data_IF_741269765403
#
_entry.id   IF_741269765403
#
_cell.length_a   1.000
_cell.length_b   1.000
_cell.length_c   1.000
_cell.angle_alpha   90.00
_cell.angle_beta   90.00
_cell.angle_gamma   90.00
#
_symmetry.space_group_name_H-M   'P 1'
#
loop_
_entity.id
_entity.type
_entity.pdbx_description
1 polymer ?
#
# COMPACT_ATOMS: atom_id res chain seq x y z
N UNK A 1 0.39 20.86 7.92
CA UNK A 1 0.21 19.52 8.68
C UNK A 1 -1.37 19.24 7.64
N UNK A 2 -2.17 20.32 7.70
CA UNK A 2 -3.76 19.45 6.89
C UNK A 2 -3.74 19.29 5.17
N UNK A 3 -2.68 20.09 4.62
CA UNK A 3 -2.29 20.20 2.86
C UNK A 3 -1.97 18.87 3.03
N UNK A 4 -0.83 18.48 3.35
CA UNK A 4 0.16 17.30 3.18
C UNK A 4 -0.76 16.02 3.30
N UNK A 5 -1.32 16.26 4.42
CA UNK A 5 -2.44 15.20 4.38
C UNK A 5 -3.54 14.92 3.28
N UNK A 6 -4.81 16.00 3.00
CA UNK A 6 -5.41 16.07 1.97
C UNK A 6 -4.74 15.61 0.79
N UNK A 7 -3.51 16.53 0.04
CA UNK A 7 -3.05 15.68 -1.32
C UNK A 7 -2.46 14.31 -1.04
N UNK A 8 -1.98 13.70 0.08
CA UNK A 8 -1.47 12.41 0.03
C UNK A 8 -2.81 11.71 -0.39
N UNK A 9 -3.84 11.88 0.71
CA UNK A 9 -5.24 10.89 0.72
C UNK A 9 -5.79 11.09 -0.84
N UNK A 10 -5.88 12.22 -1.21
CA UNK A 10 -6.32 12.35 -2.98
C UNK A 10 -5.69 12.07 -3.62
N UNK A 11 -4.37 11.43 -3.45
CA UNK A 11 -3.60 10.79 -4.86
C UNK A 11 -3.49 9.39 -4.66
N UNK A 12 -3.70 9.13 -3.02
CA UNK A 12 -3.90 7.66 -2.51
C UNK A 12 -4.94 7.03 -3.24
N UNK A 13 -6.29 7.59 -3.13
CA UNK A 13 -7.62 7.12 -3.46
C UNK A 13 -7.48 7.39 -4.79
N UNK A 14 -7.18 8.17 -6.08
CA UNK A 14 -7.05 8.07 -7.22
C UNK A 14 -5.84 6.93 -7.90
N UNK A 15 -5.12 6.92 -6.52
CA UNK A 15 -3.78 5.89 -7.32
C UNK A 15 -4.95 4.33 -8.00
N UNK A 16 -5.67 3.84 -7.24
CA UNK A 16 -6.38 2.60 -7.46
C UNK A 16 -6.99 2.62 -8.80
N UNK A 17 -8.12 3.90 -9.16
CA UNK A 17 -9.02 3.48 -10.22
C UNK A 17 -7.65 4.12 -11.60
N UNK A 18 -6.49 4.69 -11.16
CA UNK A 18 -5.31 4.96 -12.01
C UNK A 18 -4.80 3.72 -12.43
N UNK A 19 -4.48 2.93 -11.96
CA UNK A 19 -4.09 1.64 -11.63
C UNK A 19 -4.80 0.82 -12.33
N UNK A 20 -5.79 0.06 -12.03
CA UNK A 20 -7.08 -0.68 -11.98
C UNK A 20 -7.68 -0.18 -13.86
N UNK A 21 -8.20 0.71 -13.89
CA UNK A 21 -8.55 1.38 -15.10
C UNK A 21 -7.72 1.26 -16.22
N UNK A 22 -6.85 1.82 -15.92
CA UNK A 22 -5.16 1.69 -17.04
C UNK A 22 -5.01 0.12 -17.08
N UNK A 23 -4.88 -0.62 -16.50
CA UNK A 23 -4.50 -2.00 -17.01
C UNK A 23 -5.73 -2.29 -17.80
N UNK A 24 -7.18 -2.46 -17.39
CA UNK A 24 -7.74 -3.06 -18.07
C UNK A 24 -7.72 -2.39 -19.46
N UNK A 25 -7.45 -1.38 -19.90
CA UNK A 25 -7.85 -0.33 -20.79
C UNK A 25 -6.73 -0.50 -22.07
N UNK A 26 -5.59 -1.30 -20.95
CA UNK A 26 -4.29 -1.48 -21.86
C UNK A 26 -3.26 -0.20 -21.69
N UNK A 27 -3.32 0.67 -21.15
CA UNK A 27 -2.74 1.90 -20.40
C UNK A 27 -2.67 2.17 -19.40
N UNK A 28 -0.96 1.56 -19.44
CA UNK A 28 -0.11 1.90 -18.03
C UNK A 28 0.07 3.37 -17.19
N UNK A 29 0.19 4.04 -18.44
CA UNK A 29 0.71 5.59 -18.11
C UNK A 29 -0.07 6.24 -16.63
N UNK A 30 -1.33 6.22 -16.52
CA UNK A 30 -1.84 7.06 -15.71
C UNK A 30 -1.59 6.44 -14.50
N UNK A 31 -1.25 5.01 -14.18
CA UNK A 31 -0.79 4.87 -12.97
C UNK A 31 0.07 5.15 -12.67
N UNK A 32 1.15 5.35 -13.74
CA UNK A 32 2.48 5.87 -13.32
C UNK A 32 2.57 7.39 -12.66
N UNK A 33 1.55 8.12 -13.62
CA UNK A 33 1.29 9.58 -13.19
C UNK A 33 0.80 9.78 -12.07
N UNK A 34 0.05 9.00 -11.65
CA UNK A 34 -0.72 9.34 -10.16
C UNK A 34 0.17 9.09 -9.24
N UNK A 35 0.59 7.74 -9.29
CA UNK A 35 1.63 7.25 -8.21
C UNK A 35 3.08 7.63 -8.40
N UNK A 36 3.06 8.49 -9.41
CA UNK A 36 4.06 8.89 -9.68
C UNK A 36 4.54 10.26 -8.66
N UNK A 37 3.57 11.28 -9.05
CA UNK A 37 3.38 12.34 -8.01
C UNK A 37 3.47 12.27 -7.11
N UNK A 38 2.14 10.96 -6.34
CA UNK A 38 2.24 10.78 -4.73
C UNK A 38 3.84 10.24 -4.47
N UNK A 39 4.42 9.50 -5.16
CA UNK A 39 6.15 9.08 -4.91
C UNK A 39 7.06 10.93 -4.71
N UNK A 40 6.76 11.62 -5.98
CA UNK A 40 7.29 13.07 -5.68
C UNK A 40 6.79 13.65 -4.73
N UNK A 41 5.71 14.03 -4.06
CA UNK A 41 4.97 15.04 -3.45
C UNK A 41 5.88 14.18 -1.60
N UNK A 42 5.58 13.07 -1.36
CA UNK A 42 6.36 12.48 -0.41
C UNK A 42 6.83 12.27 0.28
N UNK A 43 7.91 11.36 -1.08
CA UNK A 43 9.37 11.81 -0.65
C UNK A 43 10.45 12.33 -0.79
N UNK A 44 9.46 13.98 -1.21
CA UNK A 44 10.94 14.72 -0.56
C UNK A 44 10.79 14.92 0.67
N UNK A 45 12.13 15.60 1.03
CA UNK A 45 12.44 15.53 2.28
C UNK A 45 11.43 16.77 2.97
N UNK A 46 10.98 18.24 3.00
CA UNK A 46 9.71 18.50 3.37
C UNK A 46 8.66 17.59 3.73
N UNK A 47 8.75 16.58 2.93
CA UNK A 47 7.04 15.86 3.14
C UNK A 47 7.37 14.32 3.96
N UNK A 48 8.49 13.90 3.87
CA UNK A 48 9.37 12.93 4.31
C UNK A 48 8.73 12.45 5.64
N UNK A 49 8.24 11.07 5.80
CA UNK A 49 8.51 10.68 7.12
C UNK A 49 9.61 9.86 7.07
N UNK A 50 10.51 9.49 8.47
CA UNK A 50 11.52 9.09 8.40
C UNK A 50 11.37 7.57 8.05
N UNK A 51 10.16 6.93 8.49
CA UNK A 51 10.41 5.36 7.91
C UNK A 51 9.29 5.23 6.32
N UNK A 52 9.45 6.42 5.83
CA UNK A 52 8.63 5.72 4.38
C UNK A 52 9.53 4.87 3.48
N UNK A 53 11.05 5.32 3.31
CA UNK A 53 11.77 4.14 2.68
C UNK A 53 11.76 2.81 2.99
N UNK A 54 11.82 2.38 4.82
CA UNK A 54 11.05 1.50 5.06
C UNK A 54 9.99 0.48 4.46
N UNK A 55 9.21 1.44 4.81
CA UNK A 55 7.57 1.20 4.12
C UNK A 55 7.50 0.81 2.70
N UNK A 56 8.62 1.87 1.95
CA UNK A 56 8.22 1.37 0.54
C UNK A 56 9.40 -0.16 0.25
N UNK A 57 9.98 -0.30 0.58
CA UNK A 57 10.91 -1.77 0.63
C UNK A 57 10.23 -2.74 1.34
N UNK A 58 9.54 -2.29 2.15
CA UNK A 58 9.28 -3.34 2.88
C UNK A 58 7.04 -3.98 1.62
N UNK A 59 6.82 -3.24 1.22
CA UNK A 59 5.67 -3.05 0.69
C UNK A 59 5.75 -3.89 -0.89
N UNK A 60 7.16 -3.22 -1.61
CA UNK A 60 7.36 -3.64 -2.55
C UNK A 60 7.48 -5.06 -2.49
N UNK A 61 8.45 -5.06 -1.87
CA UNK A 61 8.91 -6.65 -1.42
C UNK A 61 7.85 -7.59 -1.21
N UNK A 62 6.61 -7.39 -0.16
CA UNK A 62 5.34 -8.05 0.21
C UNK A 62 4.24 -8.21 -1.21
N UNK A 63 4.50 -7.26 -1.76
CA UNK A 63 3.92 -7.03 -3.34
C UNK A 63 4.19 -7.63 -3.95
N UNK A 64 5.39 -7.63 -4.54
CA UNK A 64 5.85 -8.87 -5.25
C UNK A 64 5.96 -10.60 -5.04
N UNK A 65 6.05 -10.61 -3.86
CA UNK A 65 6.15 -11.87 -3.09
C UNK A 65 4.96 -12.50 -2.93
N UNK A 66 3.26 -11.52 -2.94
CA UNK A 66 2.18 -12.10 -2.55
C UNK A 66 1.51 -11.99 -4.10
N UNK A 67 1.71 -11.68 -5.16
CA UNK A 67 0.81 -11.04 -5.84
C UNK A 67 1.46 -12.16 -7.03
N UNK A 68 2.41 -12.70 -7.23
CA UNK A 68 3.34 -13.76 -7.84
C UNK A 68 3.04 -14.36 -7.20
N UNK A 69 2.86 -14.64 -6.27
CA UNK A 69 2.44 -15.81 -5.41
C UNK A 69 1.05 -16.56 -6.17
N UNK A 70 0.03 -15.62 -5.60
CA UNK A 70 -0.82 -16.23 -6.38
C UNK A 70 -1.20 -16.02 -7.86
N UNK A 71 -0.53 -15.80 -8.56
CA UNK A 71 -0.15 -15.84 -10.13
C UNK A 71 -0.14 -17.38 -9.96
N UNK A 72 1.07 -17.95 -9.49
CA UNK A 72 1.75 -18.93 -9.68
C UNK A 72 1.14 -20.24 -9.27
N UNK A 73 0.16 -19.81 -8.31
CA UNK A 73 -0.81 -20.82 -7.20
C UNK A 73 -2.05 -20.97 -8.49
N UNK A 74 -2.32 -20.42 -9.72
CA UNK A 74 -3.25 -20.08 -10.50
C UNK A 74 -4.42 -19.61 -9.94
N UNK A 75 -4.26 -18.56 -9.20
CA UNK A 75 -5.93 -18.00 -8.48
C UNK A 75 -5.91 -17.09 -9.04
N UNK A 76 -5.06 -16.18 -9.50
CA UNK A 76 -6.04 -14.74 -10.50
C UNK A 76 -4.25 -14.71 -11.13
N UNK A 77 -5.18 -14.26 -12.66
CA UNK A 77 -4.14 -13.68 -13.65
C UNK A 77 -4.32 -11.98 -13.98
N UNK A 78 -3.77 -11.24 -14.08
CA UNK A 78 -3.64 -10.31 -13.89
C UNK A 78 -3.55 -9.20 -15.26
N UNK A 79 -4.26 -8.29 -15.30
CA UNK A 79 -3.97 -7.56 -16.96
C UNK A 79 -2.67 -6.85 -17.17
N UNK A 80 -2.38 -6.95 -18.41
CA UNK A 80 -0.71 -6.08 -18.61
C UNK A 80 0.47 -6.51 -17.79
N UNK A 81 0.69 -7.78 -17.96
CA UNK A 81 1.99 -8.77 -17.05
C UNK A 81 3.67 -8.71 -17.46
N UNK A 82 3.38 -7.01 -17.83
CA UNK A 82 4.57 -5.87 -17.70
C UNK A 82 5.58 -5.64 -16.60
N UNK A 83 6.90 -6.07 -16.31
CA UNK A 83 8.03 -6.53 -17.37
C UNK A 83 8.00 -7.59 -17.68
N UNK A 84 7.49 -8.49 -16.73
CA UNK A 84 7.86 -10.27 -16.60
C UNK A 84 6.37 -11.27 -16.51
N UNK A 85 5.99 -11.79 -17.59
CA UNK A 85 4.70 -12.56 -17.32
C UNK A 85 4.99 -13.60 -16.16
N UNK A 86 4.04 -13.96 -15.33
CA UNK A 86 4.01 -14.50 -14.57
C UNK A 86 4.39 -14.54 -13.36
N UNK A 87 4.70 -12.94 -13.30
CA UNK A 87 5.14 -12.08 -11.93
C UNK A 87 4.32 -10.75 -11.66
N UNK A 88 3.92 -10.03 -10.43
CA UNK A 88 3.47 -9.47 -10.55
C UNK A 88 3.29 -8.12 -10.94
N UNK A 89 2.55 -7.49 -12.13
CA UNK A 89 3.14 -6.70 -12.70
C UNK A 89 2.75 -5.17 -11.95
N UNK A 90 4.09 -4.43 -13.18
CA UNK A 90 4.23 -3.10 -12.30
C UNK A 90 2.93 -2.17 -11.91
N UNK A 91 1.77 -2.18 -12.85
CA UNK A 91 -0.22 -1.51 -12.06
C UNK A 91 0.12 -2.06 -10.62
N UNK A 92 0.06 -3.53 -9.97
CA UNK A 92 0.11 -4.14 -8.89
C UNK A 92 1.18 -3.29 -8.27
N UNK A 93 2.31 -3.43 -8.49
CA UNK A 93 3.45 -2.75 -7.80
C UNK A 93 3.44 -1.13 -7.49
N UNK A 94 2.78 -0.44 -8.55
CA UNK A 94 2.55 0.75 -8.25
C UNK A 94 1.37 0.98 -7.23
N UNK A 95 0.65 -0.24 -6.88
CA UNK A 95 -0.70 0.37 -6.13
C UNK A 95 -0.16 -0.28 -4.66
N UNK A 96 1.14 -1.01 -4.33
CA UNK A 96 1.84 -1.51 -3.24
C UNK A 96 2.55 -0.22 -3.07
N UNK A 97 3.19 0.68 -3.55
CA UNK A 97 3.69 1.70 -3.61
C UNK A 97 3.23 2.93 -3.11
N UNK A 98 1.98 3.35 -3.47
CA UNK A 98 0.85 4.29 -3.04
C UNK A 98 0.24 3.89 -1.75
N UNK A 99 0.05 2.81 -1.42
CA UNK A 99 -0.47 1.94 0.32
C UNK A 99 1.24 2.28 1.20
N UNK A 100 2.45 2.00 0.69
CA UNK A 100 3.70 2.19 1.54
C UNK A 100 3.51 3.80 1.86
N UNK A 101 3.42 4.92 1.05
CA UNK A 101 3.51 5.85 1.08
C UNK A 101 2.43 6.81 1.53
N UNK A 102 1.41 5.77 1.99
CA UNK A 102 0.14 6.27 2.91
C UNK A 102 -0.03 5.92 3.98
N UNK A 103 0.73 4.99 4.75
CA UNK A 103 0.60 4.35 5.59
C UNK A 103 1.21 5.16 6.58
N UNK A 104 2.15 5.77 6.62
CA UNK A 104 2.79 6.97 7.99
C UNK A 104 1.37 8.24 7.69
N UNK A 105 1.30 9.03 6.59
CA UNK A 105 0.32 10.00 6.22
C UNK A 105 -1.26 9.76 6.52
N UNK A 106 -1.83 9.88 5.36
CA UNK A 106 -3.26 9.73 5.27
C UNK A 106 -4.05 8.74 5.80
N UNK A 107 -3.53 7.11 5.95
CA UNK A 107 -3.70 6.24 6.63
C UNK A 107 -3.18 6.06 8.06
N UNK A 108 -2.38 6.76 8.56
CA UNK A 108 -1.75 6.59 10.52
C UNK A 108 -2.87 6.44 11.28
N UNK A 109 -4.05 6.69 10.92
CA UNK A 109 -5.24 6.29 11.89
C UNK A 109 -4.88 5.61 11.86
N UNK A 110 -4.90 4.48 11.42
CA UNK A 110 -4.95 2.54 11.73
C UNK A 110 -3.61 2.10 12.40
N UNK A 111 -3.02 2.75 12.72
CA UNK A 111 -2.04 2.27 13.42
C UNK A 111 -2.59 2.06 15.16
N UNK A 112 -3.61 3.15 15.42
CA UNK A 112 -4.13 3.34 16.74
C UNK A 112 -5.44 1.92 16.83
N UNK A 113 -5.21 1.16 15.42
CA UNK A 113 -6.63 0.75 15.51
C UNK A 113 -5.97 -1.06 14.93
N UNK A 114 -5.37 -1.56 15.09
CA UNK A 114 -4.85 -2.33 14.21
C UNK A 114 -5.91 -3.31 13.88
N UNK A 115 -6.68 -4.27 14.99
CA UNK A 115 -8.14 -4.57 14.54
C UNK A 115 -8.80 -4.61 13.37
N UNK A 116 -9.10 -3.03 13.15
CA UNK A 116 -9.84 -2.29 12.32
C UNK A 116 -9.02 -2.59 11.01
N UNK A 117 -7.86 -2.33 10.69
CA UNK A 117 -7.08 -2.57 9.93
C UNK A 117 -6.76 -4.24 9.02
N UNK A 118 -7.44 -4.84 10.35
CA UNK A 118 -7.42 -6.76 10.09
C UNK A 118 -8.41 -6.80 9.32
N UNK A 119 -10.14 -5.93 9.79
CA UNK A 119 -10.90 -6.28 9.63
C UNK A 119 -11.15 -5.63 7.65
N UNK A 120 -10.71 -4.65 7.67
CA UNK A 120 -10.82 -3.90 6.24
C UNK A 120 -10.03 -4.77 5.26
N UNK A 121 -8.45 -5.27 5.69
CA UNK A 121 -7.74 -6.05 5.06
C UNK A 121 -8.57 -7.27 4.58
N UNK A 122 -9.41 -7.91 5.04
CA UNK A 122 -9.41 -9.25 5.02
C UNK A 122 -10.91 -9.03 4.45
N UNK A 123 -11.79 -8.20 4.32
CA UNK A 123 -12.82 -7.97 4.18
C UNK A 123 -12.61 -7.46 2.49
N UNK A 124 -11.72 -6.41 2.41
CA UNK A 124 -12.20 -4.88 1.38
C UNK A 124 -10.85 -5.84 0.51
N UNK A 125 -9.71 -6.10 0.83
CA UNK A 125 -9.19 -7.07 -0.72
C UNK A 125 -10.21 -7.85 -1.14
N UNK A 126 -10.49 -8.87 -0.88
CA UNK A 126 -11.03 -9.37 -2.03
C UNK A 126 -12.61 -8.68 -2.70
N UNK A 127 -13.15 -7.54 -2.08
CA UNK A 127 -13.97 -6.86 -2.91
C UNK A 127 -13.12 -6.13 -3.73
N UNK A 128 -12.15 -5.69 -3.54
CA UNK A 128 -11.03 -4.94 -4.37
C UNK A 128 -10.84 -5.43 -5.40
N UNK A 129 -10.31 -6.61 -5.44
CA UNK A 129 -10.09 -7.85 -6.25
C UNK A 129 -11.24 -8.26 -7.50
N UNK A 130 -12.45 -8.57 -6.82
CA UNK A 130 -13.27 -8.58 -7.53
C UNK A 130 -13.75 -7.74 -8.29
N UNK A 131 -14.05 -6.02 -8.03
CA UNK A 131 -14.05 -5.10 -8.59
C UNK A 131 -13.04 -4.77 -10.13
N UNK A 132 -11.64 -5.33 -9.30
CA UNK A 132 -10.71 -5.24 -10.20
C UNK A 132 -11.24 -6.50 -11.54
N UNK A 133 -11.57 -7.77 -11.39
CA UNK A 133 -12.03 -8.21 -11.94
C UNK A 133 -13.23 -7.96 -12.88
N UNK A 134 -14.08 -7.48 -12.37
CA UNK A 134 -15.18 -6.90 -13.08
C UNK A 134 -14.94 -5.88 -14.10
N UNK A 135 -13.70 -4.92 -13.96
CA UNK A 135 -13.04 -4.05 -14.71
C UNK A 135 -12.47 -4.51 -16.02
N UNK A 136 -11.71 -5.93 -15.34
CA UNK A 136 -11.04 -6.56 -17.05
C UNK A 136 -9.82 -6.14 -16.30
N UNK A 137 -9.15 -6.02 -15.14
CA UNK A 137 -7.52 -5.98 -14.92
C UNK A 137 -7.45 -6.61 -14.42
N UNK A 138 -8.11 -8.01 -14.14
CA UNK A 138 -7.23 -9.09 -13.60
C UNK A 138 -8.51 -10.08 -13.83
N UNK A 139 -8.12 -11.23 -13.91
CA UNK A 139 -9.27 -12.75 -13.74
C UNK A 139 -9.35 -13.53 -13.11
N UNK A 140 -10.13 -14.13 -12.21
CA UNK A 140 -10.15 -15.13 -11.00
C UNK A 140 -10.10 -16.23 -12.05
N UNK A 141 -8.71 -17.19 -11.97
CA UNK A 141 -8.87 -18.51 -12.45
C UNK A 141 -8.70 -19.54 -11.97
N UNK A 142 -8.54 -19.24 -10.61
CA UNK A 142 -8.44 -20.22 -9.44
C UNK A 142 -10.53 -20.60 -8.60
N UNK A 143 -10.64 -21.05 -7.89
CA UNK A 143 -11.93 -21.52 -7.51
C UNK A 143 -11.92 -19.98 -6.68
N UNK A 144 -13.52 -19.05 -6.86
CA UNK A 144 -13.63 -18.25 -6.28
C UNK A 144 -13.26 -18.10 -4.76
N UNK A 145 -13.60 -19.48 -4.01
CA UNK A 145 -13.22 -19.42 -2.68
C UNK A 145 -12.26 -19.35 -2.41
N UNK A 146 -11.16 -19.84 -3.01
CA UNK A 146 -9.80 -19.92 -2.67
C UNK A 146 -9.44 -18.65 -3.18
N UNK A 147 -9.65 -18.06 -4.19
CA UNK A 147 -9.52 -16.41 -4.13
C UNK A 147 -9.45 -15.48 -3.09
N UNK A 148 -10.80 -15.38 -2.60
CA UNK A 148 -11.62 -14.84 -1.42
C UNK A 148 -10.99 -14.90 -0.28
N UNK A 149 -10.26 -16.49 -0.04
CA UNK A 149 -9.66 -16.41 1.18
C UNK A 149 -8.09 -15.95 1.05
N UNK A 150 -7.36 -16.38 0.01
CA UNK A 150 -6.45 -16.07 0.15
C UNK A 150 -5.90 -14.91 0.40
N UNK A 151 -6.69 -14.17 -0.86
CA UNK A 151 -6.81 -12.48 -0.41
C UNK A 151 -6.76 -11.88 0.76
N UNK A 152 -8.16 -12.18 1.33
CA UNK A 152 -8.68 -11.58 2.56
C UNK A 152 -7.88 -12.14 4.11
N UNK A 153 -7.31 -13.67 4.11
CA UNK A 153 -6.14 -13.89 4.71
C UNK A 153 -5.36 -13.30 4.93
N UNK A 154 -4.30 -13.37 3.97
CA UNK A 154 -3.37 -12.32 3.49
C UNK A 154 -3.12 -10.47 4.34
N UNK A 155 -4.23 -10.43 3.72
CA UNK A 155 -4.50 -8.72 3.40
C UNK A 155 -5.42 -8.90 5.43
N UNK A 156 -5.70 -9.60 5.54
CA UNK A 156 -6.41 -9.71 7.28
C UNK A 156 -4.60 -9.51 8.33
N UNK A 157 -3.95 -9.95 8.02
CA UNK A 157 -2.34 -10.07 8.40
C UNK A 157 -1.42 -9.10 8.11
N UNK A 158 -1.42 -8.85 6.55
CA UNK A 158 -0.20 -7.92 6.12
C UNK A 158 -0.78 -6.88 6.52
N UNK A 159 -2.16 -6.03 6.51
CA UNK A 159 -2.02 -4.97 6.73
C UNK A 159 -1.76 -4.19 7.64
N UNK A 160 -2.16 -4.66 9.06
CA UNK A 160 -1.90 -4.67 10.39
C UNK A 160 -0.45 -4.80 10.87
N UNK A 161 -0.05 -5.70 10.20
CA UNK A 161 1.36 -5.83 10.12
C UNK A 161 2.25 -4.62 9.90
N UNK A 162 2.01 -4.41 8.59
CA UNK A 162 2.29 -2.85 8.09
C UNK A 162 1.91 -1.51 9.14
N UNK A 163 0.91 -1.49 9.48
CA UNK A 163 0.71 -0.30 10.74
C UNK A 163 1.22 -0.71 11.52
N UNK A 164 1.56 -1.90 12.38
CA UNK A 164 2.54 -2.14 13.20
C UNK A 164 3.97 -1.84 13.43
N UNK A 165 4.59 -1.69 12.48
CA UNK A 165 5.78 -2.09 11.74
C UNK A 165 5.85 -0.03 11.74
N UNK A 166 4.84 0.61 11.01
CA UNK A 166 4.85 1.84 11.06
C UNK A 166 5.18 2.79 12.02
N UNK A 167 4.23 1.84 13.56
CA UNK A 167 4.76 2.25 14.98
C UNK A 167 6.26 2.68 15.25
N UNK A 168 7.36 1.94 15.07
CA UNK A 168 8.23 0.85 15.86
C UNK A 168 9.37 2.22 16.20
N UNK A 169 9.16 3.53 16.05
CA UNK A 169 10.64 4.27 16.53
C UNK A 169 10.16 5.33 17.21
N UNK A 170 9.10 5.82 17.61
CA UNK A 170 8.59 6.23 18.25
C UNK A 170 8.70 5.87 20.10
N UNK A 171 8.55 4.38 20.08
CA UNK A 171 8.17 3.87 21.35
C UNK A 171 9.74 4.18 22.49
N UNK A 172 11.32 4.40 21.19
CA UNK A 172 12.48 3.58 21.67
C UNK A 172 13.37 5.22 21.90
N UNK A 173 12.48 6.82 21.58
CA UNK A 173 13.50 7.54 22.00
C UNK A 173 13.25 7.85 23.78
N UNK A 174 14.11 8.01 24.30
CA UNK A 174 14.19 7.66 25.90
C UNK A 174 13.86 9.22 26.02
N UNK A 175 13.32 9.58 26.83
CA UNK A 175 12.79 10.99 27.61
C UNK A 175 13.70 11.43 27.60
N UNK A 176 14.03 12.63 26.83
CA UNK A 176 14.98 13.82 26.75
C UNK A 176 14.90 14.47 27.99
N UNK A 177 15.66 13.70 28.86
CA UNK A 177 15.86 14.89 30.39
C UNK A 177 15.97 16.20 30.18
N UNK A 178 14.99 16.81 30.38
CA UNK A 178 15.27 17.75 30.55
C UNK A 178 16.43 18.80 31.21
N UNK A 179 17.69 18.50 30.97
CA UNK A 179 18.71 19.47 31.77
C UNK A 179 18.35 20.88 31.88
N UNK A 180 17.79 21.07 32.69
CA UNK A 180 17.45 22.58 33.55
C UNK A 180 18.39 23.13 33.01
N UNK A 181 17.94 24.61 32.30
CA UNK A 181 18.95 25.73 32.34
C UNK A 181 18.09 26.32 33.53
N UNK A 182 19.11 25.58 34.55
CA UNK A 182 19.22 26.82 35.85
C UNK A 182 20.46 27.37 35.52
N UNK A 183 20.70 28.38 36.45
CA UNK A 183 22.36 28.92 36.71
C UNK A 183 23.05 29.55 35.78
N UNK A 184 23.01 31.04 35.24
CA UNK A 184 23.55 31.93 35.73
C UNK A 184 23.28 33.40 35.87
N UNK A 185 23.16 33.63 36.99
CA UNK A 185 23.16 34.40 37.76
C UNK A 185 24.29 36.00 37.01
#
# INVERSE_FOLDING_TARGET
MRLNFWINHGLFQVSWPACVAGAAYGWGWPGFLVVGALAFWQLHPINRHPLDWTMVAVCMALGLSLDTAWIQMGLIEYAMPWPVAGVAPAWIMLLWLALALAINHSLQFFKAKLWLAAVLGGLGSPMSYYAGSKLGAAEWVGPTWQVILATGVSWAIVLPALFWLGRSRHANEPPTLGLGKEEAL
#
